data_IF_105967031945
#
_entry.id   IF_105967031945
#
_cell.length_a   1.000
_cell.length_b   1.000
_cell.length_c   1.000
_cell.angle_alpha   90.00
_cell.angle_beta   90.00
_cell.angle_gamma   90.00
#
_symmetry.space_group_name_H-M   'P 1'
#
loop_
_entity.id
_entity.type
_entity.pdbx_description
1 polymer ?
#
# COMPACT_ATOMS: atom_id res chain seq x y z
N UNK A 1 13.02 8.83 -20.78
CA UNK A 1 13.61 9.87 -20.10
C UNK A 1 14.09 8.65 -18.86
N UNK A 2 15.25 9.35 -18.28
CA UNK A 2 15.71 8.83 -17.10
C UNK A 2 15.08 8.91 -15.93
N UNK A 3 14.82 7.58 -14.75
CA UNK A 3 14.28 7.95 -13.74
C UNK A 3 15.16 8.17 -12.68
N UNK A 4 14.52 8.85 -11.37
CA UNK A 4 15.33 9.18 -10.73
C UNK A 4 15.29 8.60 -9.56
N UNK A 5 16.31 7.81 -8.82
CA UNK A 5 15.85 6.73 -8.00
C UNK A 5 16.63 7.26 -7.00
N UNK A 6 15.89 7.60 -5.65
CA UNK A 6 16.96 7.38 -4.29
C UNK A 6 16.06 6.28 -3.28
N UNK A 7 16.99 5.75 -2.67
CA UNK A 7 16.87 4.82 -1.46
C UNK A 7 16.17 5.42 -0.52
N UNK A 8 14.98 4.87 0.83
CA UNK A 8 14.64 5.24 1.30
C UNK A 8 15.58 4.53 2.55
N UNK A 9 15.07 5.09 4.10
CA UNK A 9 16.31 4.71 5.25
C UNK A 9 15.92 3.55 5.72
N UNK A 10 14.47 2.44 5.11
CA UNK A 10 14.58 1.44 5.77
C UNK A 10 13.56 0.31 4.42
N UNK A 11 12.47 0.76 4.12
CA UNK A 11 11.96 -0.07 2.93
C UNK A 11 11.56 0.71 1.79
N UNK A 12 12.15 0.96 0.87
CA UNK A 12 11.25 1.38 -0.66
C UNK A 12 12.38 2.11 -1.38
N UNK A 13 11.92 2.98 -2.02
CA UNK A 13 12.27 3.45 -2.75
C UNK A 13 11.01 5.02 -3.51
N UNK A 14 11.88 6.09 -3.21
CA UNK A 14 11.58 7.45 -4.21
C UNK A 14 11.66 7.13 -5.40
N UNK A 15 10.35 7.47 -6.84
CA UNK A 15 10.60 7.45 -7.93
C UNK A 15 10.25 8.84 -8.35
N UNK A 16 11.62 9.83 -9.09
CA UNK A 16 11.30 10.68 -9.91
C UNK A 16 11.32 10.88 -11.29
N UNK A 17 11.38 11.83 -11.90
CA UNK A 17 11.53 11.79 -13.30
C UNK A 17 10.64 11.59 -14.75
N UNK A 18 9.22 10.55 -13.30
CA UNK A 18 8.11 10.24 -13.90
C UNK A 18 6.51 11.15 -13.04
N UNK A 19 6.03 11.62 -14.62
CA UNK A 19 4.43 12.02 -14.35
C UNK A 19 3.49 10.77 -14.72
N UNK A 20 2.94 10.63 -13.27
CA UNK A 20 1.95 9.41 -13.38
C UNK A 20 0.23 8.99 -14.09
N UNK A 21 0.56 10.89 -13.90
CA UNK A 21 -0.80 11.35 -15.04
C UNK A 21 -0.76 11.54 -16.47
N UNK A 22 0.18 11.14 -16.73
CA UNK A 22 0.49 11.37 -18.31
C UNK A 22 0.38 9.41 -19.08
N UNK A 23 0.50 9.40 -20.19
CA UNK A 23 0.69 8.30 -20.95
C UNK A 23 1.98 7.60 -20.83
N UNK A 24 1.91 6.31 -20.28
CA UNK A 24 3.20 5.58 -19.94
C UNK A 24 3.42 4.32 -21.03
N UNK A 25 4.48 4.75 -21.91
CA UNK A 25 4.62 3.13 -22.87
C UNK A 25 5.04 1.98 -22.05
N UNK A 26 5.32 0.98 -22.95
CA UNK A 26 5.53 -0.17 -22.18
C UNK A 26 6.60 -0.18 -21.49
N UNK A 27 7.70 0.61 -22.43
CA UNK A 27 9.39 0.28 -21.30
C UNK A 27 9.45 0.92 -20.37
N UNK A 28 9.04 1.80 -20.28
CA UNK A 28 8.72 2.50 -18.67
C UNK A 28 8.10 1.59 -17.80
N UNK A 29 6.81 1.26 -18.32
CA UNK A 29 6.00 0.69 -17.62
C UNK A 29 6.84 -0.84 -17.18
N UNK A 30 7.59 -1.21 -17.61
CA UNK A 30 8.44 -2.24 -17.64
C UNK A 30 9.40 -2.04 -16.46
N UNK A 31 9.90 -0.81 -16.18
CA UNK A 31 11.38 -0.46 -15.76
C UNK A 31 10.22 -0.15 -14.28
N UNK A 32 9.66 0.22 -14.25
CA UNK A 32 8.44 0.74 -12.62
C UNK A 32 8.19 -0.81 -11.91
N UNK A 33 7.21 -1.16 -12.58
CA UNK A 33 7.20 -2.89 -12.43
C UNK A 33 8.39 -3.84 -11.81
N UNK A 34 9.28 -3.57 -12.31
CA UNK A 34 10.81 -4.19 -12.64
C UNK A 34 11.42 -3.35 -10.69
N UNK A 35 11.35 -1.95 -10.59
CA UNK A 35 11.44 -1.30 -9.25
C UNK A 35 10.49 -1.78 -8.21
N UNK A 36 9.44 -1.95 -8.04
CA UNK A 36 8.18 -2.20 -7.54
C UNK A 36 8.34 -3.44 -6.76
N UNK A 37 8.98 -4.69 -7.72
CA UNK A 37 9.20 -5.86 -7.37
C UNK A 37 10.50 -6.04 -6.65
N UNK A 38 11.15 -5.14 -7.25
CA UNK A 38 12.61 -5.36 -6.35
C UNK A 38 12.28 -4.61 -5.09
N UNK A 39 11.91 -3.60 -5.15
CA UNK A 39 12.00 -2.74 -3.69
C UNK A 39 10.93 -2.89 -2.88
N UNK A 40 9.65 -3.22 -2.87
CA UNK A 40 8.10 -3.36 -2.42
C UNK A 40 7.41 -2.44 -2.27
N UNK A 41 8.20 -0.98 -1.95
CA UNK A 41 7.23 0.29 -1.85
C UNK A 41 7.84 1.17 -2.49
N UNK A 42 7.55 2.07 -3.46
CA UNK A 42 8.03 3.16 -4.36
C UNK A 42 7.26 4.15 -4.00
N UNK A 43 7.41 5.73 -3.49
CA UNK A 43 6.48 6.78 -3.25
C UNK A 43 6.92 7.24 -4.99
N UNK A 44 6.15 8.09 -5.35
CA UNK A 44 6.16 8.75 -6.49
C UNK A 44 5.71 10.55 -5.49
N UNK A 45 6.07 11.09 -5.79
CA UNK A 45 6.29 12.49 -4.85
C UNK A 45 5.45 14.02 -5.94
N UNK A 46 4.46 14.75 -5.45
CA UNK A 46 4.02 15.74 -6.38
C UNK A 46 3.34 15.81 -7.77
N UNK A 47 2.43 14.33 -7.19
CA UNK A 47 1.51 13.90 -8.66
C UNK A 47 -0.04 14.87 -8.08
N UNK A 48 -0.17 15.34 -9.40
CA UNK A 48 -1.33 15.43 -9.69
C UNK A 48 -2.30 14.92 -10.66
N UNK A 49 -2.97 14.07 -9.47
CA UNK A 49 -3.62 12.71 -10.12
C UNK A 49 -4.44 12.44 -9.75
N UNK A 50 -5.33 12.28 -10.68
CA UNK A 50 -6.67 12.11 -11.07
C UNK A 50 -7.65 10.76 -10.64
N UNK A 51 -9.14 10.28 -10.15
CA UNK A 51 -9.01 9.03 -9.92
C UNK A 51 -9.09 8.43 -11.29
N UNK A 52 -9.20 8.86 -12.63
CA UNK A 52 -8.62 8.39 -13.80
C UNK A 52 -7.27 7.67 -14.23
N UNK A 53 -6.75 8.78 -14.04
CA UNK A 53 -4.91 8.61 -13.79
C UNK A 53 -4.26 7.63 -12.69
N UNK A 54 -4.99 7.47 -11.44
CA UNK A 54 -4.85 6.66 -10.56
C UNK A 54 -5.22 5.16 -10.77
N UNK A 55 -6.44 4.86 -11.82
CA UNK A 55 -6.98 3.35 -11.96
C UNK A 55 -5.99 3.13 -12.78
N UNK A 56 -5.82 3.68 -14.03
CA UNK A 56 -5.21 3.76 -15.42
C UNK A 56 -3.55 2.93 -14.79
N UNK A 57 -3.04 4.11 -14.21
CA UNK A 57 -1.40 3.87 -13.21
C UNK A 57 -1.51 2.27 -13.00
N UNK A 58 -2.27 2.34 -12.05
CA UNK A 58 -2.40 0.60 -11.23
C UNK A 58 -2.61 -0.53 -12.00
N UNK A 59 -3.25 -0.35 -13.44
CA UNK A 59 -3.40 -1.32 -14.28
C UNK A 59 -1.92 -1.72 -14.85
N UNK A 60 -1.25 -0.64 -14.53
CA UNK A 60 0.48 -1.73 -15.28
C UNK A 60 0.81 -2.72 -14.13
N UNK A 61 0.61 -2.62 -13.17
CA UNK A 61 1.01 -3.46 -11.78
C UNK A 61 0.34 -5.05 -11.44
N UNK A 62 -0.93 -4.86 -12.72
CA UNK A 62 -2.01 -6.12 -12.24
C UNK A 62 -3.22 -5.92 -13.07
N UNK A 63 -3.50 -6.97 -12.69
CA UNK A 63 -5.59 -6.76 -13.11
C UNK A 63 -5.83 -6.03 -11.34
N UNK A 64 -6.93 -5.40 -11.59
CA UNK A 64 -7.48 -4.71 -10.42
C UNK A 64 -8.69 -5.84 -9.61
N UNK A 65 -8.34 -5.71 -8.33
CA UNK A 65 -9.31 -6.60 -7.30
C UNK A 65 -10.04 -5.27 -6.66
N UNK A 66 -11.84 -5.73 -6.59
CA UNK A 66 -12.98 -5.23 -6.44
C UNK A 66 -12.41 -4.96 -4.96
N UNK A 67 -12.35 -3.80 -3.63
CA UNK A 67 -12.72 -4.49 -2.59
C UNK A 67 -14.06 -4.86 -2.33
N UNK A 68 -13.81 -5.59 -1.24
CA UNK A 68 -15.47 -6.89 -0.78
C UNK A 68 -16.47 -5.49 -0.24
N UNK A 69 -15.82 -4.86 0.79
CA UNK A 69 -16.70 -3.88 1.26
C UNK A 69 -17.46 -2.69 0.26
N UNK A 70 -18.11 -2.98 -0.27
CA UNK A 70 -18.89 -1.96 -1.23
C UNK A 70 -19.24 -0.71 -1.01
N UNK A 71 -19.86 -0.78 0.31
CA UNK A 71 -20.08 0.42 1.05
C UNK A 71 -18.95 1.44 1.05
N UNK A 72 -17.88 1.19 1.37
CA UNK A 72 -16.51 2.18 1.12
C UNK A 72 -15.67 2.12 -0.62
N UNK A 73 -16.60 1.58 -1.07
CA UNK A 73 -16.20 1.94 -2.64
C UNK A 73 -16.83 3.37 -3.22
N UNK A 74 -15.91 4.17 -4.11
CA UNK A 74 -16.35 5.23 -4.68
C UNK A 74 -17.87 5.36 -5.26
N UNK A 75 -18.74 5.96 -5.48
CA UNK A 75 -19.88 5.85 -6.19
C UNK A 75 -19.25 5.88 -7.66
N UNK A 76 -18.20 6.93 -7.71
CA UNK A 76 -18.33 7.15 -9.30
C UNK A 76 -16.67 6.51 -10.31
N UNK A 77 -16.37 5.61 -9.33
CA UNK A 77 -15.23 4.99 -9.64
C UNK A 77 -15.05 3.53 -8.53
N UNK A 78 -16.29 2.46 -9.13
CA UNK A 78 -15.75 1.66 -8.27
C UNK A 78 -14.82 0.77 -7.76
N UNK A 79 -13.59 0.50 -8.78
CA UNK A 79 -12.41 0.39 -8.68
C UNK A 79 -11.65 1.23 -7.11
N UNK A 80 -11.93 2.12 -6.98
CA UNK A 80 -11.41 2.84 -5.75
C UNK A 80 -12.02 2.42 -4.34
N UNK A 81 -11.09 2.38 -3.93
CA UNK A 81 -11.47 2.01 -2.43
C UNK A 81 -11.28 3.66 -1.27
N UNK A 82 -12.35 4.52 -1.14
CA UNK A 82 -12.49 5.18 -0.68
C UNK A 82 -11.71 5.01 1.49
N UNK A 83 -10.25 5.40 1.42
CA UNK A 83 -10.17 5.78 3.25
C UNK A 83 -10.19 6.45 3.61
N UNK A 84 -11.14 6.83 4.18
CA UNK A 84 -11.74 8.57 5.02
C UNK A 84 -11.92 7.88 6.17
N UNK A 85 -11.43 9.14 6.92
CA UNK A 85 -11.48 9.67 8.50
C UNK A 85 -12.51 10.36 8.69
N UNK A 86 -13.79 10.37 8.86
CA UNK A 86 -14.84 11.43 9.32
C UNK A 86 -16.02 11.06 10.70
N UNK A 87 -15.10 12.66 11.39
CA UNK A 87 -15.47 12.66 12.83
C UNK A 87 -17.16 11.93 12.81
N UNK A 88 -17.94 12.47 12.36
CA UNK A 88 -19.31 12.27 12.83
C UNK A 88 -19.58 10.75 12.58
N UNK A 89 -18.87 9.76 11.30
CA UNK A 89 -18.94 8.14 11.10
C UNK A 89 -18.23 7.22 11.69
N UNK A 90 -17.17 7.92 12.44
CA UNK A 90 -15.91 7.55 13.39
C UNK A 90 -16.59 7.24 14.47
N UNK A 91 -17.79 6.97 14.94
CA UNK A 91 -18.06 6.47 16.59
C UNK A 91 -17.28 5.27 17.49
N UNK A 92 -16.28 4.78 16.55
CA UNK A 92 -15.16 3.47 17.09
C UNK A 92 -14.07 3.81 17.37
N UNK A 93 -13.80 4.04 18.31
CA UNK A 93 -12.15 4.31 18.87
C UNK A 93 -11.62 2.82 18.29
N UNK A 94 -10.65 3.32 17.28
CA UNK A 94 -10.16 1.79 16.48
C UNK A 94 -8.88 1.78 18.05
N UNK A 95 -7.89 2.50 18.56
CA UNK A 95 -7.12 2.08 19.79
C UNK A 95 -7.21 3.24 20.55
N UNK A 96 -6.04 2.67 22.08
CA UNK A 96 -5.80 3.80 22.67
C UNK A 96 -4.74 3.83 23.11
N UNK A 97 -3.57 4.88 23.58
CA UNK A 97 -2.54 4.78 23.61
C UNK A 97 -1.91 5.94 24.37
N UNK A 98 -1.32 5.36 25.96
CA UNK A 98 -1.00 6.75 26.94
C UNK A 98 -2.27 6.98 27.59
N UNK A 99 -3.18 6.62 27.52
CA UNK A 99 -4.51 7.09 27.97
C UNK A 99 -5.20 8.34 26.50
N UNK A 100 -4.50 8.49 25.44
CA UNK A 100 -5.61 8.67 24.30
C UNK A 100 -5.87 8.30 23.43
N UNK A 101 -6.99 8.61 22.97
CA UNK A 101 -8.52 7.85 22.41
C UNK A 101 -7.40 8.14 20.93
N UNK A 102 -7.09 7.09 19.94
CA UNK A 102 -6.84 6.81 18.74
C UNK A 102 -7.70 6.58 17.68
N UNK A 103 -8.43 7.49 16.99
CA UNK A 103 -9.10 7.21 15.96
C UNK A 103 -8.92 6.68 14.50
N UNK A 104 -8.80 5.68 13.38
CA UNK A 104 -8.62 5.32 11.83
C UNK A 104 -6.74 4.94 12.42
N UNK A 105 -6.47 4.09 13.35
CA UNK A 105 -5.52 3.26 13.76
C UNK A 105 -6.10 1.50 13.42
N UNK A 106 -5.01 1.30 12.40
CA UNK A 106 -5.18 -0.12 11.98
C UNK A 106 -3.44 -0.83 12.88
N UNK A 107 -4.36 -2.05 13.01
CA UNK A 107 -2.72 -2.70 13.35
C UNK A 107 -2.20 -3.12 12.17
N UNK A 108 -0.73 -3.65 12.99
CA UNK A 108 -0.01 -4.26 11.72
C UNK A 108 -0.76 -5.40 10.60
N UNK A 109 -0.53 -5.52 9.46
CA UNK A 109 -1.24 -6.12 8.74
C UNK A 109 -0.79 -6.24 6.67
N UNK A 110 -1.40 -7.46 6.45
CA UNK A 110 -1.77 -7.51 5.04
C UNK A 110 -3.09 -7.33 4.50
N UNK A 111 -3.05 -6.52 3.36
CA UNK A 111 -4.45 -6.48 2.68
C UNK A 111 -4.98 -7.53 2.32
N UNK A 112 -5.85 -8.05 2.72
CA UNK A 112 -6.72 -9.38 1.93
C UNK A 112 -5.86 -10.79 1.96
N UNK A 113 -5.23 -11.16 2.77
CA UNK A 113 -4.26 -11.71 3.36
C UNK A 113 -4.90 -13.19 3.66
N UNK A 114 -6.27 -12.82 4.19
CA UNK A 114 -7.34 -13.94 4.72
C UNK A 114 -8.05 -14.68 3.20
N UNK A 115 -8.19 -14.23 2.00
CA UNK A 115 -8.13 -14.93 0.78
C UNK A 115 -7.16 -15.61 0.14
N UNK A 116 -8.39 -16.66 -0.36
CA UNK A 116 -7.54 -17.73 -1.45
C UNK A 116 -6.75 -17.21 -2.29
N UNK A 117 -6.47 -15.91 -3.10
CA UNK A 117 -6.06 -15.56 -4.05
C UNK A 117 -5.67 -13.85 -3.75
N UNK A 118 -4.42 -14.06 -2.99
CA UNK A 118 -3.92 -12.49 -1.70
C UNK A 118 -4.03 -11.60 -2.46
N UNK A 119 -3.35 -10.26 -2.34
CA UNK A 119 -3.51 -9.42 -3.64
C UNK A 119 -1.49 -9.59 -3.93
N UNK A 120 -1.77 -8.61 -5.02
CA UNK A 120 -0.26 -8.50 -5.22
C UNK A 120 0.14 -7.52 -4.87
N UNK A 121 -0.66 -6.43 -4.18
CA UNK A 121 -0.28 -4.87 -4.07
C UNK A 121 -1.23 -3.72 -3.47
N UNK A 122 -1.36 -2.39 -3.31
CA UNK A 122 -1.99 -1.64 -3.37
C UNK A 122 -1.48 0.05 -3.83
N UNK A 123 -2.22 0.76 -4.46
CA UNK A 123 -1.76 1.72 -5.22
C UNK A 123 -2.65 2.77 -4.00
N UNK A 124 -1.97 3.40 -3.26
CA UNK A 124 -2.48 4.30 -2.28
C UNK A 124 -1.69 6.12 -3.06
N UNK A 125 -3.08 7.17 -2.81
CA UNK A 125 -2.99 8.40 -3.26
C UNK A 125 -3.50 8.87 -2.40
N UNK A 126 -2.47 10.26 -1.82
CA UNK A 126 -2.79 11.10 -0.60
C UNK A 126 -3.83 12.00 -1.43
N UNK A 127 -5.20 12.05 -0.84
CA UNK A 127 -6.67 13.41 -1.71
C UNK A 127 -6.44 14.82 -0.72
N UNK A 128 -6.31 14.03 0.72
CA UNK A 128 -6.21 15.05 2.43
C UNK A 128 -5.47 14.31 3.12
N UNK A 129 -4.57 15.45 3.02
CA UNK A 129 -3.08 14.36 4.36
C UNK A 129 -4.12 14.84 5.64
N UNK A 130 -3.77 14.79 7.10
CA UNK A 130 -4.00 14.59 8.36
C UNK A 130 -2.94 15.79 8.63
N UNK A 131 -3.26 16.91 9.14
CA UNK A 131 -2.54 17.86 9.72
C UNK A 131 -1.80 17.59 10.63
N UNK A 132 -1.92 16.31 11.79
CA UNK A 132 -1.67 15.49 12.78
C UNK A 132 -2.08 14.19 12.48
N UNK A 133 -0.66 13.46 12.91
CA UNK A 133 -0.33 11.64 12.98
C UNK A 133 -0.75 11.00 11.38
N UNK A 134 -1.66 10.80 11.15
CA UNK A 134 -2.18 10.16 9.74
C UNK A 134 -1.02 9.49 8.82
N UNK A 135 0.18 8.95 9.89
CA UNK A 135 1.63 8.15 9.15
C UNK A 135 1.56 6.84 8.97
N UNK A 136 1.87 6.14 7.48
CA UNK A 136 1.15 4.82 7.34
C UNK A 136 3.28 4.42 7.36
N UNK A 137 2.88 3.24 8.60
CA UNK A 137 3.95 2.70 8.75
C UNK A 137 4.37 1.61 7.67
N UNK A 138 5.13 0.92 7.24
CA UNK A 138 5.91 0.05 6.44
C UNK A 138 7.18 -0.97 6.76
N UNK A 139 7.36 -2.59 7.02
CA UNK A 139 7.92 -3.57 7.49
C UNK A 139 8.00 -4.17 6.33
N UNK A 140 9.37 -4.45 6.11
CA UNK A 140 9.98 -5.36 5.12
C UNK A 140 10.17 -6.98 5.98
N UNK A 141 9.03 -7.48 5.19
CA UNK A 141 8.76 -9.06 5.44
C UNK A 141 10.02 -10.17 5.39
N UNK A 142 10.84 -9.69 4.19
CA UNK A 142 11.69 -10.15 3.21
C UNK A 142 12.76 -10.06 4.15
N UNK A 143 13.43 -8.89 4.49
CA UNK A 143 14.52 -8.85 5.39
C UNK A 143 14.08 -9.09 6.65
N UNK A 144 13.18 -9.18 7.15
CA UNK A 144 12.56 -9.79 8.56
C UNK A 144 13.13 -11.06 8.58
N UNK A 145 12.75 -11.62 7.14
CA UNK A 145 13.19 -13.06 7.24
C UNK A 145 14.91 -14.01 7.19
N UNK A 146 15.37 -12.42 6.29
CA UNK A 146 16.89 -12.76 6.39
C UNK A 146 17.57 -12.62 7.60
N UNK A 147 17.25 -11.62 8.80
CA UNK A 147 17.41 -11.57 9.83
C UNK A 147 17.22 -12.97 10.64
N UNK A 148 16.17 -13.38 10.38
CA UNK A 148 16.48 -14.61 11.67
C UNK A 148 17.53 -15.86 11.52
N UNK A 149 18.12 -15.58 13.11
CA UNK A 149 18.52 -16.96 13.01
C UNK A 149 18.19 -18.80 12.21
N UNK A 150 19.30 -19.53 11.81
CA UNK A 150 18.68 -20.71 11.63
C UNK A 150 17.90 -21.67 12.16
N UNK A 151 17.92 -21.53 13.38
CA UNK A 151 17.25 -22.16 14.32
C UNK A 151 15.73 -21.74 14.17
N UNK A 152 15.81 -20.59 14.43
CA UNK A 152 13.86 -19.84 14.17
C UNK A 152 13.89 -20.09 12.82
N UNK A 153 14.75 -19.84 11.76
CA UNK A 153 13.77 -20.63 10.43
C UNK A 153 13.53 -21.52 10.21
N UNK A 154 14.19 -22.61 10.44
CA UNK A 154 14.17 -23.96 10.58
C UNK A 154 12.90 -24.54 11.35
N UNK A 155 12.39 -23.70 12.01
CA UNK A 155 11.66 -23.65 13.23
C UNK A 155 10.18 -23.20 12.56
N UNK A 156 10.32 -21.67 11.77
CA UNK A 156 9.04 -20.95 11.09
C UNK A 156 8.64 -22.28 9.44
N UNK A 157 9.34 -22.69 8.71
CA UNK A 157 9.26 -23.00 8.02
C UNK A 157 8.09 -24.73 7.79
N UNK A 158 8.37 -24.99 9.07
CA UNK A 158 7.58 -26.15 9.34
C UNK A 158 6.39 -25.39 10.23
N UNK A 159 5.48 -24.31 9.92
CA UNK A 159 4.80 -23.76 10.48
C UNK A 159 3.40 -22.90 9.66
N UNK A 160 2.60 -23.26 9.28
CA UNK A 160 1.27 -23.19 8.72
C UNK A 160 0.31 -22.14 9.33
N UNK A 161 0.21 -21.15 8.86
CA UNK A 161 -0.45 -20.15 9.77
C UNK A 161 -2.01 -19.94 8.66
N UNK A 162 -3.29 -20.41 9.62
CA UNK A 162 -4.45 -19.76 9.28
C UNK A 162 -5.06 -18.55 9.27
N UNK A 163 -5.29 -17.84 8.36
CA UNK A 163 -6.11 -16.13 8.11
C UNK A 163 -7.28 -16.41 8.06
N UNK A 164 -7.95 -15.89 8.85
CA UNK A 164 -8.96 -15.51 9.08
C UNK A 164 -9.81 -14.25 9.28
N UNK A 165 -11.18 -13.74 8.60
CA UNK A 165 -11.49 -12.42 8.87
C UNK A 165 -12.94 -12.49 9.47
#
# INVERSE_FOLDING_TARGET
MALQVTELAHVGIEVGGVDIARPIDAQLAAQLVALWNEHGIVVFRDQDVTPENQIAFSRLFGELEMHPLKATTSAQYPELFMLVNEPEKEKFMTASYDGEDIVGRLDWHMDMHYTGKPNRGALLRSVVCAEEGGLTGFADLARAWDALDEDTRALLEKIEVTYAF
#
